data_IF_433788055928
#
_entry.id   IF_433788055928
#
_cell.length_a   1.000
_cell.length_b   1.000
_cell.length_c   1.000
_cell.angle_alpha   90.00
_cell.angle_beta   90.00
_cell.angle_gamma   90.00
#
_symmetry.space_group_name_H-M   'P 1'
#
loop_
_entity.id
_entity.type
_entity.pdbx_description
1 polymer ?
#
# COMPACT_ATOMS: atom_id res chain seq x y z
N UNK A 1 0.44 -23.76 23.06
CA UNK A 1 1.35 -22.90 22.77
C UNK A 1 1.09 -21.46 22.49
N UNK A 2 0.26 -20.39 23.77
CA UNK A 2 -0.16 -19.07 23.03
C UNK A 2 0.60 -18.34 22.78
N UNK A 3 0.61 -18.32 20.96
CA UNK A 3 0.80 -17.31 20.12
C UNK A 3 0.48 -15.96 20.41
N UNK A 4 0.11 -15.84 20.87
CA UNK A 4 -0.95 -14.48 21.30
C UNK A 4 -0.99 -13.98 22.97
N UNK A 5 0.47 -13.61 23.54
CA UNK A 5 0.39 -12.68 24.32
C UNK A 5 0.24 -11.75 23.31
N UNK A 6 -0.64 -10.82 23.29
CA UNK A 6 -0.20 -8.99 22.86
C UNK A 6 1.29 -8.99 23.33
N UNK A 7 2.20 -8.39 22.43
CA UNK A 7 3.66 -8.24 22.76
C UNK A 7 3.20 -7.13 24.11
N UNK A 8 3.49 -7.23 25.55
CA UNK A 8 3.14 -5.74 26.06
C UNK A 8 3.96 -4.71 25.67
N UNK A 9 3.05 -3.45 25.19
CA UNK A 9 3.26 -2.88 24.21
C UNK A 9 4.55 -2.18 25.47
N UNK A 10 5.96 -2.51 25.27
CA UNK A 10 7.18 -1.88 25.25
C UNK A 10 7.28 -1.09 24.08
N UNK A 11 7.50 0.43 24.62
CA UNK A 11 7.06 1.48 24.55
C UNK A 11 8.18 1.50 22.87
N UNK A 12 7.99 0.85 22.38
CA UNK A 12 8.79 0.05 21.06
C UNK A 12 8.21 1.15 19.71
N UNK A 13 7.18 1.83 20.01
CA UNK A 13 6.36 2.93 18.99
C UNK A 13 7.49 3.88 18.74
N UNK A 14 7.93 4.18 18.05
CA UNK A 14 9.37 4.88 17.84
C UNK A 14 8.28 6.33 18.31
N UNK A 15 8.95 7.33 18.89
CA UNK A 15 8.07 8.22 19.14
C UNK A 15 7.62 9.00 17.63
N UNK A 16 6.25 9.58 17.67
CA UNK A 16 5.60 10.60 16.26
C UNK A 16 6.90 11.56 15.68
N UNK A 17 7.52 11.53 17.14
CA UNK A 17 8.65 12.80 17.11
C UNK A 17 9.83 12.12 16.11
N UNK A 18 10.51 10.68 16.50
CA UNK A 18 11.36 10.27 15.48
C UNK A 18 10.99 10.19 13.85
N UNK A 19 9.67 9.43 13.79
CA UNK A 19 8.86 9.31 12.38
C UNK A 19 9.22 10.96 11.68
N UNK A 20 8.64 11.83 12.09
CA UNK A 20 8.48 13.19 12.24
C UNK A 20 9.44 13.68 11.29
N UNK A 21 10.76 12.96 12.21
CA UNK A 21 12.13 13.82 12.22
C UNK A 21 13.00 13.12 10.77
N UNK A 22 12.31 11.99 10.41
CA UNK A 22 13.03 11.17 9.41
C UNK A 22 12.34 11.72 8.34
N UNK A 23 10.96 12.04 8.07
CA UNK A 23 10.33 12.50 7.57
C UNK A 23 11.15 14.09 6.92
N UNK A 24 11.62 14.70 7.30
CA UNK A 24 12.03 16.27 7.45
C UNK A 24 13.16 16.15 6.69
N UNK A 25 13.97 14.81 7.45
CA UNK A 25 15.13 14.15 6.93
C UNK A 25 15.34 13.56 5.61
N UNK A 26 14.43 13.76 4.84
CA UNK A 26 14.59 12.65 3.83
C UNK A 26 15.19 13.72 2.85
N UNK A 27 16.68 13.13 2.64
CA UNK A 27 18.07 13.92 1.72
C UNK A 27 17.64 13.53 0.33
N UNK A 28 16.64 13.14 -0.24
CA UNK A 28 16.48 13.15 -1.69
C UNK A 28 16.81 14.12 -2.50
N UNK A 29 16.57 15.26 -2.21
CA UNK A 29 16.93 16.72 -2.92
C UNK A 29 17.92 17.29 -2.74
N UNK A 30 19.16 15.95 -2.35
CA UNK A 30 20.42 16.41 -2.58
C UNK A 30 21.10 15.52 -3.33
N UNK A 31 20.28 14.65 -3.68
CA UNK A 31 21.00 13.43 -4.66
C UNK A 31 20.33 13.70 -6.27
N UNK A 32 18.96 13.85 -6.16
CA UNK A 32 18.27 14.29 -7.55
C UNK A 32 19.07 15.85 -7.82
N UNK A 33 18.76 16.16 -6.71
CA UNK A 33 18.83 17.81 -7.11
C UNK A 33 17.22 18.46 -7.65
N UNK A 34 16.22 17.74 -7.82
CA UNK A 34 14.81 18.05 -7.79
C UNK A 34 14.16 18.61 -6.94
N UNK A 35 13.32 19.97 -7.12
CA UNK A 35 12.40 20.15 -5.87
C UNK A 35 11.94 19.98 -4.65
N UNK A 36 11.83 20.38 -3.67
CA UNK A 36 11.44 19.86 -2.43
C UNK A 36 9.51 19.32 -2.90
N UNK A 37 9.04 20.28 -3.13
CA UNK A 37 7.82 20.70 -3.54
C UNK A 37 7.23 19.07 -4.51
N UNK A 38 8.04 18.69 -5.24
CA UNK A 38 7.76 17.73 -5.82
C UNK A 38 7.60 15.81 -5.01
N UNK A 39 8.02 16.89 -3.87
CA UNK A 39 7.44 15.05 -2.89
C UNK A 39 6.41 15.17 -2.53
N UNK A 40 5.44 14.05 -2.40
CA UNK A 40 4.60 13.84 -1.68
C UNK A 40 4.89 13.45 -0.19
N UNK A 41 3.48 14.63 0.68
CA UNK A 41 3.83 14.25 1.69
C UNK A 41 2.74 13.29 2.17
N UNK A 42 3.28 12.23 2.94
CA UNK A 42 2.86 10.84 3.31
C UNK A 42 1.14 11.55 4.09
N UNK A 43 0.27 10.37 4.29
CA UNK A 43 -0.95 10.57 4.99
C UNK A 43 -0.28 10.56 6.75
N UNK A 44 -1.55 10.90 7.26
CA UNK A 44 -1.46 10.60 9.05
C UNK A 44 -2.33 9.58 9.54
N UNK A 45 -2.51 8.98 10.26
CA UNK A 45 -1.74 9.49 11.22
C UNK A 45 -1.05 8.11 11.53
N UNK A 46 0.10 8.83 12.02
CA UNK A 46 1.78 7.50 11.98
C UNK A 46 1.96 6.42 13.57
N UNK A 47 0.59 6.64 14.00
CA UNK A 47 0.20 5.13 14.85
C UNK A 47 -1.23 4.16 13.94
N UNK A 48 -0.97 4.62 12.84
CA UNK A 48 -2.00 3.72 12.11
C UNK A 48 -1.53 2.21 12.15
N UNK A 49 -2.84 1.56 11.95
CA UNK A 49 -2.59 -0.10 12.16
C UNK A 49 -2.97 -0.46 10.58
N UNK A 50 -3.24 0.11 9.84
CA UNK A 50 -3.37 0.07 8.61
C UNK A 50 -2.87 0.97 7.88
N UNK A 51 -1.72 0.63 6.71
CA UNK A 51 -0.94 0.80 5.76
C UNK A 51 -1.46 0.89 4.47
N UNK A 52 -0.91 2.43 3.48
CA UNK A 52 -1.75 2.09 2.41
C UNK A 52 -0.38 2.53 1.28
N UNK A 53 0.39 1.71 0.29
CA UNK A 53 1.21 2.11 -0.34
C UNK A 53 1.18 2.07 -1.56
N UNK A 54 0.76 3.25 -2.28
CA UNK A 54 0.13 3.56 -3.92
C UNK A 54 1.39 4.32 -4.71
N UNK A 55 1.19 3.73 -5.91
CA UNK A 55 2.17 5.56 -6.67
C UNK A 55 0.64 6.36 -7.21
N UNK A 56 0.70 7.71 -6.40
CA UNK A 56 -0.60 7.95 -6.45
C UNK A 56 0.09 9.17 -7.82
N UNK A 57 -0.15 9.05 -9.11
CA UNK A 57 -0.32 10.11 -10.08
C UNK A 57 -0.78 11.12 -10.05
N UNK A 58 0.32 12.06 -9.96
CA UNK A 58 -0.47 13.20 -9.68
C UNK A 58 -0.44 14.13 -11.44
N UNK A 59 -1.38 15.36 -11.37
CA UNK A 59 -1.76 15.84 -12.53
C UNK A 59 -0.66 17.44 -12.08
N UNK A 60 0.14 17.61 -13.05
CA UNK A 60 1.29 18.78 -12.84
C UNK A 60 1.41 19.24 -12.09
N UNK A 61 2.51 19.37 -11.38
CA UNK A 61 3.04 20.60 -10.42
C UNK A 61 2.89 20.04 -8.93
N UNK A 62 2.76 20.76 -8.01
CA UNK A 62 3.01 20.08 -7.00
C UNK A 62 2.26 18.83 -6.15
N UNK A 63 2.66 17.45 -5.80
CA UNK A 63 1.97 16.44 -5.33
C UNK A 63 0.50 16.85 -4.27
N UNK A 64 1.27 18.06 -3.33
CA UNK A 64 0.61 17.95 -1.96
C UNK A 64 0.19 16.73 -1.41
N UNK A 65 -0.65 16.45 -0.65
CA UNK A 65 -0.89 15.04 0.39
C UNK A 65 -0.83 13.94 -0.39
N UNK A 66 -0.73 13.01 -0.26
CA UNK A 66 -1.09 11.59 -0.74
C UNK A 66 -2.40 11.17 -0.45
N UNK A 67 -3.12 11.83 0.67
CA UNK A 67 -4.45 11.83 0.69
C UNK A 67 -5.62 12.66 -0.64
N UNK A 68 -5.35 12.87 -1.00
CA UNK A 68 -5.81 13.75 -2.26
C UNK A 68 -7.08 13.72 -2.88
N UNK A 69 -8.01 13.73 -2.49
CA UNK A 69 -9.54 13.29 -3.26
C UNK A 69 -9.74 14.28 -4.71
N UNK A 70 -8.61 14.61 -5.29
CA UNK A 70 -8.62 15.00 -6.71
C UNK A 70 -8.18 13.29 -7.48
N UNK A 71 -7.44 12.88 -6.58
CA UNK A 71 -6.80 11.50 -6.55
C UNK A 71 -7.55 10.43 -7.06
N UNK A 72 -8.26 10.23 -8.23
CA UNK A 72 -9.24 9.06 -8.31
C UNK A 72 -9.04 7.40 -7.50
N UNK A 73 -7.76 7.69 -7.27
CA UNK A 73 -7.31 6.49 -6.44
C UNK A 73 -8.31 6.50 -4.99
N UNK A 74 -7.59 7.59 -4.29
CA UNK A 74 -7.80 8.02 -2.98
C UNK A 74 -9.46 8.06 -3.12
N UNK A 75 -10.03 8.83 -4.02
CA UNK A 75 -12.14 8.88 -4.11
C UNK A 75 -12.44 7.13 -4.21
N UNK A 76 -11.77 6.29 -4.77
CA UNK A 76 -12.25 5.10 -4.24
C UNK A 76 -11.80 4.54 -3.12
N UNK A 77 -11.31 4.74 -2.86
CA UNK A 77 -10.99 4.25 -1.04
C UNK A 77 -11.52 5.18 -0.21
N UNK A 78 -12.05 6.40 -0.74
CA UNK A 78 -13.04 6.96 0.43
C UNK A 78 -14.21 6.87 0.18
N UNK A 79 -14.99 5.81 -1.21
CA UNK A 79 -15.90 5.39 -1.16
C UNK A 79 -16.49 4.12 -0.48
N UNK A 80 -15.08 3.61 -0.43
CA UNK A 80 -15.28 2.04 0.16
C UNK A 80 -14.85 2.70 1.91
N UNK A 81 -14.92 3.88 2.37
CA UNK A 81 -15.07 3.92 3.72
C UNK A 81 -13.59 4.21 4.28
N UNK A 82 -12.84 3.75 3.13
CA UNK A 82 -11.43 4.18 4.07
C UNK A 82 -11.00 5.97 4.24
N UNK A 83 -10.39 6.22 4.77
CA UNK A 83 -10.16 7.53 5.24
C UNK A 83 -8.81 7.93 5.89
N UNK A 84 -8.29 8.94 5.86
CA UNK A 84 -7.03 9.32 6.04
C UNK A 84 -6.77 9.51 8.04
N UNK A 85 -8.08 9.33 8.54
CA UNK A 85 -8.01 9.15 10.36
C UNK A 85 -7.48 8.07 10.59
N UNK A 86 -7.32 7.04 9.66
CA UNK A 86 -7.14 5.49 10.47
C UNK A 86 -6.27 4.87 9.72
N UNK A 87 -5.48 5.64 8.11
CA UNK A 87 -4.64 4.86 7.60
C UNK A 87 -3.17 5.77 7.48
N UNK A 88 -2.24 5.19 7.22
CA UNK A 88 -1.33 5.68 6.80
C UNK A 88 -0.81 5.34 5.66
N UNK A 89 -0.46 6.41 4.67
CA UNK A 89 -0.79 6.27 3.66
C UNK A 89 0.92 7.16 2.54
N UNK A 90 1.25 5.94 1.59
CA UNK A 90 2.41 7.13 1.18
C UNK A 90 2.58 6.59 -0.29
N UNK A 91 3.36 7.27 -1.11
CA UNK A 91 4.16 7.23 -2.06
C UNK A 91 5.05 6.38 -2.35
N UNK A 92 5.27 5.30 -2.82
CA UNK A 92 6.79 4.52 -2.46
C UNK A 92 7.90 5.47 -2.72
N UNK A 93 7.64 5.77 -4.23
CA UNK A 93 8.37 6.68 -5.12
C UNK A 93 8.26 8.42 -4.42
N UNK A 94 7.43 8.49 -3.48
CA UNK A 94 7.53 9.82 -2.73
C UNK A 94 7.61 10.86 -3.79
N UNK A 95 7.11 10.92 -5.00
CA UNK A 95 7.28 12.04 -6.12
C UNK A 95 6.44 12.24 -7.30
N UNK A 96 6.54 13.15 -7.44
CA UNK A 96 5.54 13.71 -8.75
C UNK A 96 6.11 13.38 -10.25
N UNK A 97 5.42 12.51 -10.54
CA UNK A 97 5.79 12.01 -11.58
C UNK A 97 4.86 12.31 -12.80
N UNK A 98 5.56 13.07 -13.98
CA UNK A 98 4.70 13.99 -15.18
C UNK A 98 4.07 12.82 -15.84
N UNK A 99 4.03 11.59 -15.69
CA UNK A 99 3.32 9.83 -15.80
C UNK A 99 1.86 10.92 -16.29
N UNK A 100 1.28 11.81 -16.28
CA UNK A 100 -0.33 12.36 -17.29
C UNK A 100 0.13 12.19 -18.45
N UNK A 101 1.66 13.01 -18.87
CA UNK A 101 1.23 13.35 -20.12
C UNK A 101 2.22 12.49 -20.98
N UNK A 102 3.11 11.67 -20.55
CA UNK A 102 3.88 10.58 -21.90
C UNK A 102 2.94 9.90 -22.51
N UNK A 103 3.24 9.99 -23.93
CA UNK A 103 2.75 9.13 -25.10
C UNK A 103 2.79 8.19 -24.53
N UNK A 104 3.68 7.30 -23.62
CA UNK A 104 4.07 6.01 -23.39
C UNK A 104 3.77 5.82 -21.78
N UNK A 105 2.45 5.95 -21.80
CA UNK A 105 1.49 5.86 -20.60
C UNK A 105 1.59 4.68 -19.43
N UNK A 106 2.08 3.60 -20.32
CA UNK A 106 2.72 2.20 -19.59
C UNK A 106 3.73 1.43 -18.86
N UNK A 107 4.69 2.72 -18.68
CA UNK A 107 6.01 2.48 -17.87
C UNK A 107 6.04 3.14 -16.39
N UNK A 108 6.13 2.33 -15.57
CA UNK A 108 6.24 3.03 -14.11
C UNK A 108 7.64 4.10 -14.64
N UNK A 109 7.28 5.39 -14.09
CA UNK A 109 8.08 7.00 -14.20
C UNK A 109 10.09 6.30 -13.76
N UNK A 110 9.62 5.26 -12.78
CA UNK A 110 11.24 4.93 -11.94
C UNK A 110 12.21 4.35 -13.03
N UNK A 111 11.46 3.52 -14.47
CA UNK A 111 12.49 2.80 -15.33
C UNK A 111 13.47 3.46 -15.57
N UNK A 112 13.43 5.01 -15.72
CA UNK A 112 14.37 5.95 -15.99
C UNK A 112 15.37 6.52 -14.76
N UNK A 113 14.87 6.07 -13.80
CA UNK A 113 15.51 6.93 -12.62
C UNK A 113 17.11 6.29 -12.14
N UNK A 114 17.91 6.80 -12.33
CA UNK A 114 19.49 6.74 -11.88
C UNK A 114 19.07 5.70 -10.46
N UNK A 115 20.47 4.50 -10.41
CA UNK A 115 20.52 3.68 -9.34
C UNK A 115 20.24 4.21 -8.06
N UNK A 116 21.18 5.62 -8.55
CA UNK A 116 21.03 6.55 -7.20
C UNK A 116 20.17 6.90 -6.70
N UNK A 117 18.96 7.53 -7.18
CA UNK A 117 17.70 7.37 -7.46
C UNK A 117 17.21 6.85 -6.58
N UNK A 118 17.09 5.87 -7.14
CA UNK A 118 16.11 4.12 -6.76
C UNK A 118 16.70 3.94 -5.13
N UNK A 119 17.93 3.99 -4.82
CA UNK A 119 18.46 3.22 -3.75
C UNK A 119 17.76 4.03 -2.88
N UNK A 120 17.98 5.58 -2.50
CA UNK A 120 17.59 6.84 -1.53
C UNK A 120 16.03 6.78 -1.08
N UNK A 121 15.25 6.75 -2.26
CA UNK A 121 13.36 6.04 -2.22
C UNK A 121 13.39 4.76 -1.24
N UNK A 122 14.08 3.54 -2.01
CA UNK A 122 14.05 2.50 -1.41
C UNK A 122 13.93 2.29 0.23
N UNK A 123 15.40 3.22 0.70
CA UNK A 123 16.33 2.92 1.57
C UNK A 123 15.12 3.91 2.55
N UNK A 124 14.56 4.98 2.11
CA UNK A 124 14.03 5.54 2.94
C UNK A 124 11.84 5.10 3.40
N UNK A 125 11.66 4.35 2.04
CA UNK A 125 10.45 3.52 2.14
C UNK A 125 10.90 2.47 2.82
N UNK A 126 11.28 1.94 2.90
CA UNK A 126 11.66 0.51 3.84
C UNK A 126 11.94 1.04 5.20
N UNK A 127 12.87 2.03 5.88
CA UNK A 127 12.99 2.66 7.25
C UNK A 127 11.99 2.63 7.77
N UNK A 128 10.94 3.74 6.66
CA UNK A 128 9.68 4.18 7.05
C UNK A 128 9.20 2.81 7.74
N UNK A 129 8.84 2.25 7.03
CA UNK A 129 8.06 0.88 7.26
C UNK A 129 8.97 -0.06 8.84
N UNK A 130 10.29 0.89 8.74
CA UNK A 130 11.06 -0.48 10.16
C UNK A 130 10.14 0.33 10.80
N UNK A 131 10.16 2.29 11.38
CA UNK A 131 9.25 2.68 12.04
C UNK A 131 7.81 2.89 12.77
N UNK A 132 7.30 2.53 11.39
CA UNK A 132 5.57 2.62 11.33
C UNK A 132 5.25 0.99 12.10
N UNK A 133 4.05 1.30 12.83
CA UNK A 133 3.86 0.04 13.73
C UNK A 133 3.25 -1.05 12.47
N UNK A 134 2.64 -0.48 11.31
CA UNK A 134 1.82 -1.24 10.65
C UNK A 134 2.03 -2.58 9.94
N UNK A 135 0.90 -3.48 11.39
CA UNK A 135 0.85 -4.58 11.03
C UNK A 135 -0.06 -5.35 9.57
N UNK A 136 -0.58 -4.19 9.33
CA UNK A 136 -1.54 -4.86 8.00
C UNK A 136 -1.08 -3.53 7.18
N UNK A 137 -0.46 -3.84 5.43
CA UNK A 137 -0.12 -2.86 4.58
C UNK A 137 -0.82 -3.16 3.30
N UNK A 138 -1.34 -2.65 2.43
CA UNK A 138 -2.18 -2.99 1.55
C UNK A 138 -1.35 -2.22 0.32
N UNK A 139 -0.60 -2.70 -0.78
CA UNK A 139 0.27 -2.27 -1.44
C UNK A 139 -0.21 -2.06 -3.10
N UNK A 140 -0.51 -1.21 -3.87
CA UNK A 140 -0.91 -1.20 -5.22
C UNK A 140 0.06 -0.80 -6.02
N UNK A 141 -0.18 -1.14 -7.13
CA UNK A 141 1.07 -1.38 -8.77
C UNK A 141 1.80 -2.45 -8.35
N UNK A 142 2.41 -2.51 -9.82
CA UNK A 142 3.86 -3.46 -9.99
C UNK A 142 4.79 -3.09 -9.40
N UNK A 143 5.41 -1.59 -9.36
CA UNK A 143 6.38 -1.30 -8.86
C UNK A 143 6.63 -1.12 -7.50
N UNK A 144 5.58 -0.46 -6.84
CA UNK A 144 5.80 -0.46 -5.68
C UNK A 144 5.68 -1.57 -4.91
N UNK A 145 5.29 -2.89 -5.30
CA UNK A 145 5.02 -4.10 -4.96
C UNK A 145 6.63 -4.60 -5.14
N UNK A 146 6.92 -4.56 -5.76
CA UNK A 146 8.33 -5.43 -6.20
C UNK A 146 9.51 -4.43 -5.64
N UNK A 147 9.04 -3.02 -5.25
CA UNK A 147 10.23 -2.39 -4.53
C UNK A 147 9.95 -2.89 -2.84
N UNK A 148 8.94 -3.16 -2.82
CA UNK A 148 8.69 -3.16 -1.15
C UNK A 148 8.88 -5.34 -1.35
N UNK A 149 8.97 -6.29 -2.15
CA UNK A 149 9.66 -6.90 -1.67
C UNK A 149 10.93 -7.13 -1.67
N UNK A 150 11.58 -6.11 -2.21
CA UNK A 150 12.83 -6.42 -1.95
C UNK A 150 13.78 -6.21 -0.65
N UNK A 151 12.61 -5.23 0.35
CA UNK A 151 12.93 -5.02 1.71
C UNK A 151 12.33 -6.02 2.80
N UNK A 152 11.57 -6.89 2.15
CA UNK A 152 11.15 -7.84 2.82
C UNK A 152 12.65 -8.89 3.49
N UNK A 153 12.16 -9.57 4.68
CA UNK A 153 13.44 -10.61 5.16
C UNK A 153 13.62 -12.10 4.34
N UNK A 154 14.47 -12.66 4.17
CA UNK A 154 14.77 -13.96 3.43
C UNK A 154 14.13 -14.89 4.32
N UNK A 155 13.35 -14.57 5.36
CA UNK A 155 12.07 -15.45 6.29
C UNK A 155 10.87 -15.30 5.44
N UNK A 156 10.49 -13.62 4.69
CA UNK A 156 9.38 -13.52 4.11
C UNK A 156 8.83 -14.92 3.75
N UNK A 157 7.69 -15.21 3.47
CA UNK A 157 6.46 -15.66 2.90
C UNK A 157 5.77 -15.09 2.01
N UNK A 158 5.80 -15.68 0.12
CA UNK A 158 4.65 -15.07 -0.07
C UNK A 158 3.25 -16.52 -0.42
N UNK A 159 1.84 -16.14 -0.14
CA UNK A 159 0.83 -17.10 -0.15
C UNK A 159 -0.06 -16.21 -1.30
N UNK A 160 -0.01 -16.94 -2.79
CA UNK A 160 -1.07 -16.57 -3.50
C UNK A 160 -2.19 -17.32 -3.25
N UNK A 161 -3.05 -15.95 -3.41
CA UNK A 161 -4.80 -16.27 -3.38
C UNK A 161 -4.87 -16.38 -4.53
N UNK A 162 -5.87 -17.16 -5.55
CA UNK A 162 -7.23 -16.86 -6.44
C UNK A 162 -8.42 -16.23 -5.67
N UNK A 163 -8.29 -15.05 -6.27
CA UNK A 163 -10.26 -14.71 -5.62
C UNK A 163 -10.80 -14.78 -6.85
N UNK A 164 -10.41 -15.21 -8.29
CA UNK A 164 -11.13 -15.32 -9.50
C UNK A 164 -10.23 -15.64 -10.48
N UNK A 165 -10.46 -16.47 -11.67
CA UNK A 165 -9.78 -17.06 -12.99
C UNK A 165 -9.03 -15.23 -13.19
N UNK A 166 -9.34 -14.21 -13.08
CA UNK A 166 -8.52 -12.64 -13.52
C UNK A 166 -8.18 -12.05 -12.25
N UNK A 167 -8.49 -12.72 -11.11
CA UNK A 167 -8.26 -12.02 -9.53
C UNK A 167 -6.84 -12.68 -8.84
N UNK A 168 -5.50 -12.73 -8.96
CA UNK A 168 -4.88 -12.67 -7.91
C UNK A 168 -4.64 -12.05 -6.75
N UNK A 169 -4.51 -12.33 -5.71
CA UNK A 169 -4.02 -11.01 -4.70
C UNK A 169 -2.58 -12.80 -3.60
N UNK A 170 -1.73 -11.75 -3.90
CA UNK A 170 -0.19 -12.56 -3.21
C UNK A 170 -0.66 -11.20 -1.75
N UNK A 171 -0.64 -12.39 -0.47
CA UNK A 171 -0.18 -11.90 0.32
C UNK A 171 0.96 -12.33 0.88
N UNK A 172 1.79 -11.14 1.28
CA UNK A 172 3.34 -11.54 1.87
C UNK A 172 3.28 -10.87 2.83
N UNK A 173 3.78 -12.45 4.17
CA UNK A 173 4.12 -12.79 5.43
C UNK A 173 5.83 -12.07 5.66
N UNK A 174 5.75 -10.56 6.60
CA UNK A 174 7.46 -10.14 6.98
C UNK A 174 7.30 -11.08 7.98
N UNK A 175 8.11 -12.12 8.30
CA UNK A 175 8.57 -12.77 9.12
C UNK A 175 9.96 -12.03 9.59
N UNK A 176 10.33 -11.93 11.26
CA UNK A 176 11.08 -11.46 11.97
C UNK A 176 11.59 -12.89 12.90
N UNK A 177 12.20 -12.87 13.49
CA UNK A 177 13.10 -13.13 14.70
C UNK A 177 11.70 -13.61 15.77
N UNK A 178 11.38 -12.94 15.83
CA UNK A 178 9.90 -13.04 17.01
C UNK A 178 8.42 -13.35 16.45
N UNK A 179 8.17 -13.67 15.23
CA UNK A 179 7.43 -13.73 15.02
C UNK A 179 6.94 -12.94 13.16
N UNK A 180 5.51 -13.21 13.09
CA UNK A 180 5.03 -11.95 11.67
C UNK A 180 4.96 -10.53 12.18
N UNK A 181 6.12 -9.95 11.52
CA UNK A 181 5.83 -8.55 12.01
C UNK A 181 4.83 -7.39 11.16
N UNK A 182 4.88 -8.03 10.06
CA UNK A 182 3.44 -7.06 9.11
C UNK A 182 3.33 -8.26 7.76
N UNK A 183 1.88 -8.08 7.06
CA UNK A 183 1.03 -8.61 6.52
C UNK A 183 0.60 -7.69 5.26
N UNK A 184 1.51 -7.90 4.31
CA UNK A 184 1.47 -6.95 3.01
C UNK A 184 -0.37 -7.88 2.01
N UNK A 185 -0.49 -7.05 1.43
CA UNK A 185 -1.28 -7.52 0.51
C UNK A 185 -1.04 -6.34 -0.84
N UNK A 186 -0.59 -7.57 -1.46
CA UNK A 186 -0.21 -6.67 -3.26
C UNK A 186 -1.70 -7.92 -3.86
N UNK A 187 -2.31 -6.55 -5.24
CA UNK A 187 -2.68 -7.53 -6.17
C UNK A 187 -2.02 -7.46 -7.75
N UNK A 188 -1.78 -9.09 -8.11
CA UNK A 188 -2.02 -8.70 -9.52
C UNK A 188 -2.50 -9.29 -10.95
N UNK A 189 -2.83 -8.53 -11.79
CA UNK A 189 -3.70 -8.48 -12.15
C UNK A 189 -2.85 -9.05 -13.39
N UNK A 190 -3.49 -10.42 -13.34
CA UNK A 190 -3.20 -11.27 -15.16
C UNK A 190 -3.66 -10.34 -16.10
N UNK A 191 -3.62 -9.72 -16.67
CA UNK A 191 -4.35 -9.11 -17.98
C UNK A 191 -3.76 -10.14 -19.13
N UNK A 192 -4.73 -11.42 -19.69
CA UNK A 192 -4.81 -12.23 -20.66
C UNK A 192 -5.15 -12.05 -22.13
N UNK A 193 -5.32 -10.66 -22.18
CA UNK A 193 -6.04 -9.90 -23.44
C UNK A 193 -6.56 -8.58 -23.41
N UNK A 194 -5.49 -7.33 -22.76
CA UNK A 194 -5.55 -6.04 -23.52
C UNK A 194 -4.62 -5.95 -23.48
N UNK A 195 -3.84 -5.41 -24.51
CA UNK A 195 -2.39 -5.32 -25.11
C UNK A 195 -1.97 -3.97 -24.35
N UNK A 196 -1.08 -3.21 -23.89
CA UNK A 196 -0.35 -1.89 -23.90
C UNK A 196 -1.20 -1.05 -23.04
N UNK A 197 -1.83 -1.44 -21.92
CA UNK A 197 -2.51 -0.03 -21.28
C UNK A 197 -2.50 -0.18 -19.82
N UNK A 198 -1.35 0.21 -19.18
CA UNK A 198 -1.57 0.14 -17.67
C UNK A 198 -1.36 1.78 -17.34
N UNK A 199 -2.58 1.65 -16.97
CA UNK A 199 -3.57 3.01 -16.03
C UNK A 199 -3.61 2.42 -14.53
N UNK A 200 -3.10 3.43 -13.88
CA UNK A 200 -3.78 2.99 -12.13
C UNK A 200 -5.34 3.78 -12.30
N UNK A 201 -5.92 4.18 -13.61
CA UNK A 201 -7.16 4.66 -13.71
C UNK A 201 -7.98 3.26 -13.64
N UNK A 202 -7.69 1.96 -14.62
CA UNK A 202 -8.65 0.56 -14.31
C UNK A 202 -8.23 -0.05 -13.30
N UNK A 203 -6.69 0.27 -12.12
CA UNK A 203 -6.81 -0.30 -10.86
C UNK A 203 -7.87 0.01 -9.73
N UNK A 204 -8.66 1.43 -10.25
CA UNK A 204 -9.56 1.82 -9.38
C UNK A 204 -10.86 0.65 -9.13
N UNK A 205 -11.21 0.22 -10.39
CA UNK A 205 -12.71 -0.41 -10.81
C UNK A 205 -11.88 -1.88 -10.02
N UNK A 206 -10.62 -2.12 -10.15
CA UNK A 206 -9.93 -2.99 -9.53
C UNK A 206 -10.12 -3.35 -8.03
N UNK A 207 -9.46 -2.42 -7.37
CA UNK A 207 -9.80 -2.21 -6.13
C UNK A 207 -10.76 -2.37 -5.56
N UNK A 208 -12.19 -1.74 -6.52
CA UNK A 208 -13.19 -2.36 -6.20
C UNK A 208 -13.49 -3.66 -5.83
N UNK A 209 -13.23 -4.50 -6.83
CA UNK A 209 -13.14 -6.04 -6.89
C UNK A 209 -12.03 -6.60 -5.86
N UNK A 210 -10.98 -6.73 -5.66
CA UNK A 210 -10.23 -7.07 -4.55
C UNK A 210 -10.79 -6.72 -3.06
N UNK A 211 -11.38 -5.54 -2.79
CA UNK A 211 -11.86 -5.52 -1.34
C UNK A 211 -13.50 -6.47 -1.17
N UNK A 212 -14.38 -6.21 -2.42
CA UNK A 212 -15.32 -6.62 -2.02
C UNK A 212 -15.04 -8.13 -2.41
N UNK A 213 -14.26 -8.69 -2.95
CA UNK A 213 -13.88 -10.35 -2.75
C UNK A 213 -13.21 -11.00 -1.33
N UNK A 214 -12.84 -9.54 -0.64
CA UNK A 214 -12.47 -9.69 0.65
C UNK A 214 -13.18 -10.26 1.82
N UNK A 215 -14.78 -9.34 1.15
CA UNK A 215 -15.81 -9.14 2.11
C UNK A 215 -16.76 -10.70 1.78
N UNK A 216 -16.27 -11.77 1.26
CA UNK A 216 -16.58 -12.92 0.83
C UNK A 216 -15.71 -13.58 1.02
N UNK A 217 -14.53 -13.60 2.07
CA UNK A 217 -13.70 -14.44 1.85
C UNK A 217 -13.47 -15.28 3.12
N UNK A 218 -13.53 -16.83 2.34
CA UNK A 218 -13.61 -17.72 3.32
C UNK A 218 -12.70 -18.20 4.52
N UNK A 219 -12.72 -17.72 6.17
CA UNK A 219 -11.51 -17.72 6.78
C UNK A 219 -11.10 -19.14 7.15
N UNK A 220 -11.16 -20.26 6.44
CA UNK A 220 -10.85 -21.48 6.52
C UNK A 220 -9.59 -21.41 6.26
N UNK A 221 -9.48 -20.96 5.28
CA UNK A 221 -7.88 -21.26 4.29
C UNK A 221 -6.77 -19.69 5.35
N UNK A 222 -7.18 -18.70 5.78
CA UNK A 222 -6.62 -18.17 6.58
C UNK A 222 -6.48 -18.40 7.78
N UNK A 223 -7.43 -19.90 8.78
CA UNK A 223 -7.20 -20.29 9.49
C UNK A 223 -6.17 -20.88 9.97
N UNK A 224 -5.67 -21.40 8.87
CA UNK A 224 -4.92 -22.62 9.06
C UNK A 224 -3.03 -21.77 9.00
N UNK A 225 -3.32 -20.62 8.52
CA UNK A 225 -1.93 -19.49 8.88
C UNK A 225 -2.05 -18.33 9.99
N UNK A 226 -3.16 -18.45 10.25
CA UNK A 226 -3.63 -17.41 10.71
C UNK A 226 -4.56 -17.64 11.92
N UNK A 227 -4.04 -17.68 13.62
CA UNK A 227 -4.84 -17.61 14.98
C UNK A 227 -6.40 -16.98 14.06
N UNK A 228 -7.23 -17.72 14.42
CA UNK A 228 -9.04 -17.26 14.74
C UNK A 228 -8.91 -15.81 15.13
N UNK A 229 -8.09 -15.08 16.07
CA UNK A 229 -8.75 -14.15 16.54
C UNK A 229 -7.97 -13.06 15.16
N UNK A 230 -6.62 -13.16 15.38
CA UNK A 230 -6.06 -12.19 13.93
C UNK A 230 -6.73 -12.14 12.57
N UNK A 231 -7.51 -13.53 12.46
CA UNK A 231 -8.81 -13.05 11.08
C UNK A 231 -9.64 -12.23 11.79
N UNK A 232 -10.46 -12.84 12.75
CA UNK A 232 -11.21 -11.53 13.76
C UNK A 232 -10.72 -9.96 13.70
N UNK A 233 -9.90 -9.67 14.48
CA UNK A 233 -9.08 -8.34 14.23
C UNK A 233 -8.95 -7.85 12.74
N UNK A 234 -9.02 -8.38 11.82
CA UNK A 234 -8.68 -8.05 10.53
C UNK A 234 -10.43 -7.79 9.99
N UNK A 235 -10.98 -8.71 10.28
CA UNK A 235 -12.15 -8.93 10.07
C UNK A 235 -12.85 -7.52 10.34
N UNK A 236 -12.59 -7.31 11.77
CA UNK A 236 -13.65 -6.22 12.73
C UNK A 236 -12.44 -4.58 12.36
N UNK A 237 -11.66 -4.82 11.95
CA UNK A 237 -10.94 -3.31 11.34
C UNK A 237 -11.95 -2.76 10.11
N UNK A 238 -11.41 -3.90 9.09
CA UNK A 238 -12.19 -3.98 8.00
C UNK A 238 -13.55 -3.95 8.01
N UNK A 239 -13.96 -4.68 8.15
CA UNK A 239 -15.88 -5.09 8.07
C UNK A 239 -16.46 -3.99 8.73
N UNK A 240 -16.42 -3.95 10.34
CA UNK A 240 -17.08 -3.75 10.82
C UNK A 240 -16.97 -1.74 11.25
N UNK A 241 -15.98 -1.10 10.38
CA UNK A 241 -15.78 0.15 10.01
C UNK A 241 -16.27 0.40 8.62
N UNK A 242 -15.89 -0.24 7.66
CA UNK A 242 -16.54 0.16 6.43
C UNK A 242 -18.31 -0.39 6.41
N UNK A 243 -19.37 0.56 6.12
CA UNK A 243 -20.42 0.11 6.19
C UNK A 243 -21.00 -0.65 4.67
N UNK A 244 -21.60 -1.38 5.07
CA UNK A 244 -22.01 -2.50 4.36
C UNK A 244 -22.63 -1.73 2.83
N UNK A 245 -23.26 -0.52 3.09
CA UNK A 245 -24.18 -0.05 1.95
C UNK A 245 -23.41 0.27 0.63
N UNK A 246 -21.62 0.13 0.90
CA UNK A 246 -20.97 0.37 -0.44
C UNK A 246 -20.88 -0.66 -1.49
N UNK A 247 -21.99 -1.54 -1.62
CA UNK A 247 -21.66 -2.53 -2.82
C UNK A 247 -22.46 -2.26 -4.05
N UNK A 248 -21.93 -1.02 -4.21
CA UNK A 248 -23.11 -0.57 -5.82
C UNK A 248 -21.77 -1.44 -7.27
N UNK A 249 -22.44 -2.59 -7.66
CA UNK A 249 -22.06 -2.80 -8.98
C UNK A 249 -21.72 -1.35 -10.04
N UNK A 250 -20.47 -1.32 -10.26
CA UNK A 250 -20.71 -0.16 -11.22
C UNK A 250 -21.04 -0.90 -13.07
N UNK A 251 -21.98 -0.83 -13.47
CA UNK A 251 -22.02 -1.82 -14.47
C UNK A 251 -21.79 -0.37 -15.03
N UNK A 252 -20.59 -0.87 -16.12
CA UNK A 252 -20.17 0.39 -17.43
C UNK A 252 -21.62 -0.04 -18.62
N UNK A 253 -22.28 0.95 -18.44
CA UNK A 253 -23.31 1.62 -19.74
C UNK A 253 -22.22 2.14 -20.60
N UNK A 254 -22.84 1.10 -21.60
CA UNK A 254 -21.86 0.74 -23.35
C UNK A 254 -21.98 2.34 -23.81
#
# INVERSE_FOLDING_TARGET
MDFLQKPPRVDQRPSRKLIRARLDAFLEIAISREPRERLADPSRPEDAELGIILHCQTMKGHVGQFWNLESRAIQLLSAKGLSREFIFGFDWHWRAEESARRPDKTACPTKRWSFAKHSVHDAFSRELLELLPLPWVIIGGGCAKDSYRRTLSPLAKQIPVSLSDTVNLQIELDIQEKGIKRIAYSYLIRHRAFSNRHHPQSTGSFWMQALTSFSGFNTSTVSRVFSQQQCRRFVEAFLVRCPPQSFMVIESER
#
